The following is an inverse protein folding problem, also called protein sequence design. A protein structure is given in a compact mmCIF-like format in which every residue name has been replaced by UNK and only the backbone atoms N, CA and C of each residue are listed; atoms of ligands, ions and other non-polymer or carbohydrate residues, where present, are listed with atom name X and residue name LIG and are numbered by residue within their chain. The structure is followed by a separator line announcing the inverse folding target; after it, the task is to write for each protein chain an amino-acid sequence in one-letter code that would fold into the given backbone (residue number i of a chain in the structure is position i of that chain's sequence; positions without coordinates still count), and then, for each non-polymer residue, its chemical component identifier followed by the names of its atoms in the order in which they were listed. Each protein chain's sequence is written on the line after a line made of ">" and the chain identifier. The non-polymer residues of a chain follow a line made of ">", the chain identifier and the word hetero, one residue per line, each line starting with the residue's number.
data_IF_612761904615
#
_entry.id   IF_612761904615
#
_cell.length_a   1.000
_cell.length_b   1.000
_cell.length_c   1.000
_cell.angle_alpha   90.00
_cell.angle_beta   90.00
_cell.angle_gamma   90.00
#
_symmetry.space_group_name_H-M   'P 1'
#
loop_
_entity.id
_entity.type
_entity.pdbx_description
1 polymer ?
#
# COMPACT_ATOMS: atom_id res chain seq x y z
N UNK A 1 27.94 0.22 0.45
CA UNK A 1 27.52 1.16 1.31
C UNK A 1 28.92 2.26 1.32
N UNK A 2 30.21 2.13 1.87
CA UNK A 2 30.86 3.29 1.89
C UNK A 2 31.82 3.00 1.07
N UNK A 3 31.81 2.26 0.10
CA UNK A 3 32.70 2.54 -1.36
C UNK A 3 31.43 3.51 -1.90
N UNK A 4 30.44 3.41 -2.45
CA UNK A 4 29.39 4.33 -3.24
C UNK A 4 29.72 5.45 -2.52
N UNK A 5 29.51 5.74 -1.23
CA UNK A 5 29.21 6.82 -0.30
C UNK A 5 30.95 8.12 -0.45
N UNK A 6 31.90 6.95 -0.29
CA UNK A 6 33.36 7.07 0.06
C UNK A 6 34.09 7.39 -1.80
N UNK A 7 33.90 6.98 -2.52
CA UNK A 7 34.62 6.90 -4.07
C UNK A 7 33.76 7.20 -5.24
N UNK A 8 32.19 6.68 -5.00
CA UNK A 8 31.24 7.46 -6.13
C UNK A 8 29.89 8.02 -5.86
N UNK A 9 30.33 9.53 -5.39
CA UNK A 9 29.57 10.51 -4.48
C UNK A 9 28.19 10.79 -5.60
N UNK A 10 28.28 10.76 -6.97
CA UNK A 10 27.20 10.71 -7.89
C UNK A 10 26.87 9.63 -8.51
N UNK A 11 27.60 8.36 -8.14
CA UNK A 11 26.82 6.86 -8.56
C UNK A 11 26.21 6.30 -7.43
N UNK A 12 25.43 6.71 -6.22
CA UNK A 12 25.04 6.06 -5.68
C UNK A 12 23.80 5.22 -5.45
N UNK A 13 23.91 4.60 -6.57
CA UNK A 13 22.41 3.55 -7.14
C UNK A 13 22.41 2.97 -6.07
N UNK A 14 23.20 1.86 -4.92
CA UNK A 14 23.18 0.90 -4.19
C UNK A 14 22.34 1.73 -2.95
N UNK A 15 23.28 2.62 -2.27
CA UNK A 15 22.51 3.31 -1.48
C UNK A 15 21.06 4.05 -1.32
N UNK A 16 20.86 4.74 -2.77
CA UNK A 16 19.80 5.12 -3.18
C UNK A 16 18.36 4.28 -3.03
N UNK A 17 18.96 3.19 -3.58
CA UNK A 17 18.07 1.93 -2.96
C UNK A 17 17.60 1.39 -2.10
N UNK A 18 18.60 1.52 -1.42
CA UNK A 18 18.02 1.22 0.12
C UNK A 18 17.35 1.87 0.89
N UNK A 19 17.79 3.21 0.37
CA UNK A 19 16.74 4.36 1.57
C UNK A 19 15.60 4.45 0.79
N UNK A 20 15.44 4.08 -1.07
CA UNK A 20 13.67 3.78 -1.19
C UNK A 20 13.20 2.38 -0.68
N UNK A 21 13.68 1.58 0.06
CA UNK A 21 13.49 -0.07 0.36
C UNK A 21 13.07 0.25 2.03
N UNK A 22 13.68 1.54 2.79
CA UNK A 22 13.52 1.63 4.09
C UNK A 22 12.24 2.99 4.03
N UNK A 23 12.45 3.68 3.05
CA UNK A 23 10.65 4.02 3.01
C UNK A 23 9.79 3.56 3.20
N UNK A 24 9.42 2.28 2.62
CA UNK A 24 8.81 1.62 1.76
C UNK A 24 8.25 0.22 3.27
N UNK A 25 9.91 -0.47 3.27
CA UNK A 25 9.72 -1.23 4.72
C UNK A 25 9.72 -0.71 5.76
N UNK A 26 8.92 -0.57 7.12
CA UNK A 26 9.11 -0.29 8.13
C UNK A 26 8.66 -1.17 9.14
N UNK A 27 7.58 -2.52 9.12
CA UNK A 27 7.36 -3.35 9.99
C UNK A 27 7.46 -4.75 9.14
N UNK A 28 7.02 -5.42 10.21
CA UNK A 28 7.55 -7.10 9.57
C UNK A 28 6.80 -7.17 8.57
N UNK A 29 5.27 -6.67 9.19
CA UNK A 29 4.20 -6.91 7.89
C UNK A 29 4.17 -6.44 6.35
N UNK A 30 5.66 -5.59 6.50
CA UNK A 30 5.76 -4.71 5.16
C UNK A 30 6.92 -5.55 4.29
N UNK A 31 7.22 -6.60 5.29
CA UNK A 31 8.06 -7.91 4.42
C UNK A 31 7.58 -8.78 4.05
N UNK A 32 6.57 -9.27 4.96
CA UNK A 32 5.57 -10.45 4.38
C UNK A 32 5.68 -10.32 3.59
N UNK A 33 4.55 -8.96 3.26
CA UNK A 33 4.00 -8.50 2.11
C UNK A 33 5.00 -8.73 0.56
N UNK A 34 6.26 -8.36 0.98
CA UNK A 34 7.30 -8.11 0.03
C UNK A 34 7.94 -10.00 -0.52
N UNK A 35 7.82 -10.68 0.27
CA UNK A 35 8.26 -11.87 0.63
C UNK A 35 7.19 -12.42 -0.09
N UNK A 36 5.65 -12.65 -0.21
CA UNK A 36 4.57 -13.06 -0.92
C UNK A 36 4.43 -12.58 -2.52
N UNK A 37 4.84 -11.34 -2.59
CA UNK A 37 5.22 -11.06 -4.10
C UNK A 37 6.20 -11.52 -4.61
N UNK A 38 7.08 -12.11 -4.05
CA UNK A 38 8.72 -12.79 -4.27
C UNK A 38 9.67 -11.42 -4.70
N UNK A 39 9.61 -10.43 -4.11
CA UNK A 39 10.39 -9.03 -3.93
C UNK A 39 11.47 -9.29 -2.94
N UNK A 40 11.18 -9.89 -1.86
CA UNK A 40 12.15 -10.34 -1.15
C UNK A 40 12.10 -11.67 -0.84
N UNK A 41 13.32 -12.29 -1.14
CA UNK A 41 13.49 -14.23 -0.72
C UNK A 41 13.80 -13.98 0.92
N UNK A 42 13.17 -14.72 1.23
CA UNK A 42 13.28 -14.87 2.81
C UNK A 42 14.18 -15.26 3.57
N UNK A 43 15.80 -14.66 2.88
CA UNK A 43 17.03 -15.51 3.56
C UNK A 43 17.04 -15.25 4.53
N UNK A 44 16.77 -14.82 5.26
CA UNK A 44 16.79 -14.43 7.16
C UNK A 44 16.07 -15.38 7.93
N UNK A 45 15.20 -16.32 6.96
CA UNK A 45 13.66 -16.87 8.23
C UNK A 45 13.23 -16.10 9.31
N UNK A 46 13.49 -14.75 9.56
CA UNK A 46 12.94 -13.92 10.20
C UNK A 46 12.58 -12.65 9.68
N UNK A 47 11.67 -11.84 9.25
CA UNK A 47 10.82 -11.11 8.42
C UNK A 47 11.10 -9.38 9.46
N UNK A 48 11.18 -9.91 10.74
CA UNK A 48 11.32 -8.52 11.63
C UNK A 48 12.66 -7.94 11.74
N UNK A 49 13.49 -9.27 11.57
CA UNK A 49 15.13 -8.79 11.50
C UNK A 49 15.41 -8.38 10.10
N UNK A 50 14.73 -8.44 8.91
CA UNK A 50 14.97 -7.93 8.03
C UNK A 50 14.06 -6.45 8.03
N UNK A 51 12.93 -6.18 8.76
CA UNK A 51 12.55 -4.92 8.91
C UNK A 51 13.40 -4.14 9.15
N UNK A 52 13.97 -4.85 10.27
CA UNK A 52 15.19 -3.64 11.17
C UNK A 52 16.27 -3.65 10.36
N UNK A 53 17.05 -4.31 10.11
CA UNK A 53 18.08 -4.37 8.89
C UNK A 53 17.82 -3.04 8.30
N UNK A 54 16.83 -2.80 7.31
CA UNK A 54 16.45 -1.99 6.13
C UNK A 54 16.39 -0.75 7.25
N UNK A 55 15.72 -0.69 8.10
CA UNK A 55 15.79 0.68 9.04
C UNK A 55 17.02 0.92 9.43
N UNK A 56 17.97 0.10 10.10
CA UNK A 56 18.96 0.65 10.84
C UNK A 56 20.14 0.83 9.57
N UNK A 57 20.00 0.57 8.26
CA UNK A 57 21.04 0.80 7.16
C UNK A 57 20.33 2.45 6.43
N UNK A 58 18.93 2.69 6.44
CA UNK A 58 18.54 3.96 6.12
C UNK A 58 19.01 5.18 6.90
N UNK A 59 19.26 5.11 8.19
CA UNK A 59 19.99 6.28 9.29
C UNK A 59 21.60 6.35 9.17
N UNK A 60 22.28 5.21 7.96
CA UNK A 60 23.32 5.24 7.93
C UNK A 60 23.68 6.45 6.79
N UNK A 61 22.32 6.31 5.69
CA UNK A 61 22.58 7.25 4.40
C UNK A 61 21.91 8.51 4.11
N UNK A 62 22.89 9.34 3.38
CA UNK A 62 22.60 10.72 3.38
C UNK A 62 21.57 10.90 2.38
N UNK A 63 20.09 11.60 2.37
CA UNK A 63 19.85 12.02 0.88
C UNK A 63 20.53 12.44 -0.35
N UNK A 64 20.39 11.54 -1.41
CA UNK A 64 21.11 11.99 -2.52
C UNK A 64 20.03 12.27 -3.71
N UNK A 65 20.42 12.76 -4.60
CA UNK A 65 19.44 13.22 -5.50
C UNK A 65 19.39 11.71 -6.51
N UNK A 66 18.26 10.81 -5.92
CA UNK A 66 18.30 9.58 -6.48
C UNK A 66 17.68 9.05 -7.87
N UNK A 67 17.93 8.26 -8.41
CA UNK A 67 17.71 8.01 -9.53
C UNK A 67 16.12 7.45 -9.57
N UNK A 68 15.96 6.94 -8.41
CA UNK A 68 14.59 6.75 -8.25
C UNK A 68 13.38 7.47 -7.87
N UNK A 69 13.90 8.84 -8.04
CA UNK A 69 12.69 10.21 -7.37
C UNK A 69 11.46 9.67 -8.10
N UNK A 70 11.68 9.72 -9.41
CA UNK A 70 10.81 9.62 -10.17
C UNK A 70 9.28 8.41 -9.98
N UNK A 71 9.87 7.45 -9.44
CA UNK A 71 9.20 6.36 -8.80
C UNK A 71 8.46 6.12 -7.63
N UNK A 72 9.83 7.28 -6.43
CA UNK A 72 9.02 7.73 -5.59
C UNK A 72 7.94 8.71 -5.55
N UNK A 73 7.98 9.88 -6.35
CA UNK A 73 7.42 10.33 -6.96
C UNK A 73 5.47 9.30 -7.41
N UNK A 74 5.72 8.70 -8.47
CA UNK A 74 4.81 8.20 -9.19
C UNK A 74 4.51 7.02 -7.68
N UNK A 75 4.54 6.47 -6.48
CA UNK A 75 4.32 5.85 -5.60
C UNK A 75 3.35 6.66 -4.80
N UNK A 76 4.38 8.39 -4.38
CA UNK A 76 3.16 8.83 -3.35
C UNK A 76 1.83 9.44 -4.10
N UNK A 77 2.11 9.57 -5.39
CA UNK A 77 0.99 10.20 -6.36
C UNK A 77 -0.31 8.94 -6.31
N UNK A 78 0.35 8.14 -6.44
CA UNK A 78 -0.74 6.64 -6.34
C UNK A 78 -1.31 6.64 -4.71
N UNK A 79 -0.55 6.99 -4.13
CA UNK A 79 -1.01 6.58 -2.84
C UNK A 79 -1.68 7.61 -1.92
N UNK A 80 -1.73 9.22 -2.66
CA UNK A 80 -2.03 10.27 -2.30
C UNK A 80 -3.39 10.74 -3.08
N UNK A 81 -3.84 9.59 -4.38
CA UNK A 81 -4.85 9.32 -5.08
C UNK A 81 -6.29 9.32 -4.25
N UNK A 82 -6.98 10.72 -4.39
CA UNK A 82 -8.07 10.41 -3.23
C UNK A 82 -8.76 8.85 -3.38
N UNK A 83 -9.32 8.39 -4.86
CA UNK A 83 -9.66 7.48 -4.89
C UNK A 83 -8.90 6.13 -4.30
N UNK A 84 -8.37 6.34 -4.34
CA UNK A 84 -7.45 5.11 -3.72
C UNK A 84 -7.00 4.48 -2.32
N UNK A 85 -7.00 6.34 -1.78
CA UNK A 85 -7.39 5.96 -0.40
C UNK A 85 -8.56 5.71 0.08
N UNK A 86 -9.85 6.61 -0.58
CA UNK A 86 -11.33 5.66 -0.16
C UNK A 86 -11.39 4.37 -0.63
N UNK A 87 -11.07 3.98 -1.88
CA UNK A 87 -10.87 2.38 -1.59
C UNK A 87 -10.18 1.64 -1.00
N UNK A 88 -9.46 2.36 0.16
CA UNK A 88 -8.76 1.56 0.67
C UNK A 88 -9.21 1.48 2.02
N UNK A 89 -10.01 2.64 2.34
CA UNK A 89 -11.01 2.81 3.67
C UNK A 89 -12.03 2.02 3.54
N UNK A 90 -12.52 2.23 2.28
CA UNK A 90 -14.04 1.01 1.75
C UNK A 90 -13.68 -0.44 1.96
N UNK A 91 -12.14 -0.61 1.35
CA UNK A 91 -11.66 -2.12 1.74
C UNK A 91 -11.45 -2.17 3.56
N UNK A 92 -11.11 -1.81 4.30
CA UNK A 92 -10.79 -1.58 5.30
C UNK A 92 -12.22 -2.12 6.19
N UNK A 93 -13.33 -1.24 5.94
CA UNK A 93 -14.67 -0.65 6.55
C UNK A 93 -15.35 -1.77 6.36
N UNK A 94 -15.13 -2.02 5.09
CA UNK A 94 -16.44 -3.05 4.90
C UNK A 94 -15.85 -4.73 4.31
N UNK A 95 -14.66 -4.83 4.15
CA UNK A 95 -14.01 -6.11 4.16
C UNK A 95 -13.20 -6.56 5.48
N UNK A 96 -13.23 -5.80 6.28
CA UNK A 96 -12.66 -5.75 7.57
C UNK A 96 -13.20 -6.64 9.10
N UNK A 97 -14.62 -6.25 8.15
CA UNK A 97 -15.71 -7.14 8.97
C UNK A 97 -16.72 -7.21 7.92
N UNK A 98 -16.68 -8.79 8.36
CA UNK A 98 -17.23 -9.84 6.89
C UNK A 98 -19.19 -9.38 7.29
N UNK A 99 -19.50 -9.18 8.46
CA UNK A 99 -20.62 -8.52 8.70
C UNK A 99 -20.72 -7.33 8.34
N UNK A 100 -20.06 -6.53 8.70
CA UNK A 100 -20.72 -5.11 8.15
C UNK A 100 -20.83 -5.05 6.47
N UNK A 101 -19.99 -5.64 6.03
CA UNK A 101 -20.20 -5.66 4.41
C UNK A 101 -21.09 -6.45 3.72
N UNK A 102 -21.76 -8.00 4.60
CA UNK A 102 -22.77 -8.37 4.12
C UNK A 102 -23.87 -7.64 4.29
N UNK A 103 -24.09 -6.47 5.51
CA UNK A 103 -25.04 -5.92 6.13
C UNK A 103 -25.27 -5.01 4.97
N UNK A 104 -24.68 -4.23 4.98
CA UNK A 104 -24.59 -3.16 3.42
C UNK A 104 -25.50 -4.00 2.24
N UNK A 105 -24.85 -4.85 1.56
CA UNK A 105 -25.18 -5.42 0.75
C UNK A 105 -26.67 -5.78 0.74
N UNK A 106 -27.50 -5.96 1.54
CA UNK A 106 -28.47 -6.26 1.98
C UNK A 106 -29.37 -5.16 1.91
N UNK A 107 -29.05 -4.37 2.75
CA UNK A 107 -29.64 -3.27 2.54
C UNK A 107 -29.81 -2.37 0.99
N UNK A 108 -28.66 -2.51 0.58
CA UNK A 108 -28.77 -1.94 -1.12
C UNK A 108 -29.77 -2.68 -1.62
N UNK A 109 -30.15 -3.86 -1.43
CA UNK A 109 -30.78 -5.40 -2.27
C UNK A 109 -32.39 -4.63 -2.04
N UNK A 110 -32.53 -4.38 -0.64
CA UNK A 110 -33.63 -3.98 0.05
C UNK A 110 -33.83 -2.88 -0.67
N UNK A 111 -33.23 -1.87 -0.51
CA UNK A 111 -33.43 -0.42 -1.12
C UNK A 111 -34.01 -0.32 -2.53
N UNK A 112 -33.04 -1.31 -3.38
CA UNK A 112 -33.57 -1.53 -4.75
C UNK A 112 -35.23 -2.14 -4.99
N UNK A 113 -35.42 -3.39 -4.12
CA UNK A 113 -36.50 -3.73 -4.15
C UNK A 113 -37.55 -2.78 -4.07
N UNK A 114 -37.73 -2.12 -2.64
CA UNK A 114 -38.63 -0.92 -2.09
C UNK A 114 -38.90 0.34 -3.73
N UNK A 115 -37.54 0.19 -3.90
CA UNK A 115 -37.63 1.16 -5.00
C UNK A 115 -38.45 1.12 -6.28
N UNK A 116 -38.16 -0.54 -6.74
CA UNK A 116 -38.98 -1.37 -7.78
C UNK A 116 -40.61 -1.23 -7.18
N UNK A 117 -40.87 -1.95 -6.41
CA UNK A 117 -42.25 -1.65 -5.45
C UNK A 117 -42.48 -0.61 -5.76
N UNK A 118 -42.09 0.66 -4.93
CA UNK A 118 -42.90 1.31 -5.32
C UNK A 118 -42.85 2.15 -6.52
N UNK A 119 -42.31 2.33 -7.57
CA UNK A 119 -42.76 2.30 -8.84
C UNK A 119 -43.39 1.66 -9.82
N UNK A 120 -43.35 0.15 -9.16
CA UNK A 120 -44.70 -0.25 -9.94
C UNK A 120 -45.91 -0.15 -9.15
N UNK A 121 -45.95 0.21 -8.04
CA UNK A 121 -47.06 0.98 -7.17
C UNK A 121 -48.11 2.18 -7.76
N UNK A 122 -47.03 3.04 -8.20
CA UNK A 122 -47.18 3.89 -8.67
C UNK A 122 -47.67 4.11 -10.37
N UNK A 123 -47.31 3.47 -11.02
CA UNK A 123 -47.40 3.36 -12.32
C UNK A 123 -49.03 2.25 -12.58
N UNK A 124 -49.11 1.40 -11.28
CA UNK A 124 -50.31 0.57 -11.33
C UNK A 124 -51.34 1.40 -10.63
N UNK A 125 -52.14 2.95 -11.72
CA UNK A 125 -53.48 2.78 -11.52
C UNK A 125 -54.35 2.84 -12.88
N UNK A 126 -54.43 2.12 -13.83
CA UNK A 126 -55.20 1.90 -14.84
C UNK A 126 -55.59 0.18 -14.63
#
# INVERSE_FOLDING_TARGET
>A
MALELCHYPDETHICNFILLMDFIINTEKDVDLFVEEGIIFGLLGDNAAVATMFNNLGLQITPSPSVYHDICKKLKAHYDGRWNLTMANLKTVYFGDSWTGTAIGAAIILLVLTFIQAVCSILSPL
#
